data_IF_775941833876
#
_entry.id   IF_775941833876
#
_cell.length_a   1.000
_cell.length_b   1.000
_cell.length_c   1.000
_cell.angle_alpha   90.00
_cell.angle_beta   90.00
_cell.angle_gamma   90.00
#
_symmetry.space_group_name_H-M   'P 1'
#
loop_
_entity.id
_entity.type
_entity.pdbx_description
1 polymer ?
#
# COMPACT_ATOMS: atom_id res chain seq x y z
N UNK A 1 -16.77 -7.67 -10.94
CA UNK A 1 -16.36 -6.77 -11.08
C UNK A 1 -15.83 -5.54 -10.34
N UNK A 2 -17.32 -5.22 -9.46
CA UNK A 2 -17.58 -3.99 -8.33
C UNK A 2 -16.04 -4.14 -7.47
N UNK A 3 -16.06 -5.02 -6.93
CA UNK A 3 -14.68 -5.68 -6.08
C UNK A 3 -13.32 -4.80 -6.54
N UNK A 4 -12.64 -5.47 -7.75
CA UNK A 4 -11.74 -4.96 -8.22
C UNK A 4 -11.36 -3.37 -8.84
N UNK A 5 -12.96 -3.33 -8.81
CA UNK A 5 -13.16 -1.36 -8.92
C UNK A 5 -12.70 -0.58 -7.41
N UNK A 6 -12.65 -1.26 -6.40
CA UNK A 6 -13.01 -0.48 -5.57
C UNK A 6 -11.44 -1.15 -4.63
N UNK A 7 -10.61 -1.94 -5.18
CA UNK A 7 -9.45 -2.01 -4.47
C UNK A 7 -8.61 -1.04 -4.09
N UNK A 8 -7.72 -0.92 -3.28
CA UNK A 8 -6.13 -0.38 -2.94
C UNK A 8 -5.25 -1.04 -3.95
N UNK A 9 -5.06 -2.08 -3.74
CA UNK A 9 -4.18 -3.19 -4.59
C UNK A 9 -4.31 -4.34 -4.91
N UNK A 10 -4.20 -4.42 -6.53
CA UNK A 10 -4.41 -5.95 -6.87
C UNK A 10 -3.33 -6.83 -6.97
N UNK A 11 -3.25 -7.75 -6.40
CA UNK A 11 -2.38 -8.93 -6.33
C UNK A 11 -2.63 -9.78 -7.58
N UNK A 12 -1.61 -10.19 -8.29
CA UNK A 12 -2.17 -11.06 -9.34
C UNK A 12 -1.15 -12.03 -9.29
N UNK A 13 -1.65 -13.52 -8.55
CA UNK A 13 -1.02 -14.52 -8.42
C UNK A 13 -0.95 -15.43 -9.57
N UNK A 14 0.54 -15.95 -10.07
CA UNK A 14 1.08 -16.74 -10.97
C UNK A 14 1.50 -17.78 -10.44
N UNK A 15 1.32 -18.68 -11.08
CA UNK A 15 2.41 -20.41 -11.25
C UNK A 15 3.58 -20.20 -11.92
N UNK A 16 4.52 -20.13 -10.87
CA UNK A 16 6.25 -20.45 -11.59
C UNK A 16 6.38 -21.20 -12.32
N UNK A 17 5.52 -22.70 -12.25
CA UNK A 17 6.15 -24.01 -12.42
C UNK A 17 5.43 -24.06 -14.06
N UNK A 18 5.07 -23.20 -14.48
CA UNK A 18 4.55 -23.49 -15.89
C UNK A 18 4.86 -21.90 -16.12
N UNK A 19 4.48 -22.05 -17.56
CA UNK A 19 4.89 -20.46 -18.65
C UNK A 19 3.85 -19.39 -17.28
N UNK A 20 4.76 -18.42 -17.05
CA UNK A 20 4.08 -17.52 -15.53
C UNK A 20 4.11 -16.33 -16.50
N UNK A 21 4.59 -15.68 -17.72
CA UNK A 21 4.45 -14.33 -19.04
C UNK A 21 2.80 -14.68 -19.71
N UNK A 22 2.73 -15.78 -19.90
CA UNK A 22 1.40 -15.71 -20.57
C UNK A 22 -0.29 -15.66 -19.67
N UNK A 23 0.70 -16.20 -18.02
CA UNK A 23 -0.54 -15.93 -16.80
C UNK A 23 -1.21 -14.42 -16.69
N UNK A 24 0.03 -13.63 -16.47
CA UNK A 24 0.10 -12.23 -16.22
C UNK A 24 -0.88 -11.54 -17.40
N UNK A 25 -0.64 -11.40 -18.62
CA UNK A 25 -0.69 -10.80 -19.82
C UNK A 25 -2.12 -11.38 -19.96
N UNK A 26 -2.64 -12.73 -19.72
CA UNK A 26 -3.74 -13.16 -20.14
C UNK A 26 -4.73 -12.23 -18.80
N UNK A 27 -4.27 -12.19 -17.43
CA UNK A 27 -4.63 -11.38 -16.36
C UNK A 27 -4.98 -9.85 -16.53
N UNK A 28 -4.13 -9.59 -17.03
CA UNK A 28 -3.90 -7.67 -17.35
C UNK A 28 -4.81 -7.57 -18.66
N UNK A 29 -5.40 -8.57 -19.28
CA UNK A 29 -6.09 -8.18 -20.11
C UNK A 29 -8.08 -8.63 -19.91
N UNK A 30 -8.05 -8.88 -19.06
CA UNK A 30 -9.14 -10.01 -18.17
C UNK A 30 -9.12 -8.02 -17.52
N UNK A 31 -8.47 -7.68 -16.80
CA UNK A 31 -8.58 -6.47 -16.12
C UNK A 31 -8.96 -5.10 -17.32
N UNK A 32 -7.75 -5.08 -18.37
CA UNK A 32 -8.55 -4.26 -19.28
C UNK A 32 -9.88 -4.34 -19.60
N UNK A 33 -10.76 -4.99 -20.16
CA UNK A 33 -12.02 -5.57 -20.13
C UNK A 33 -12.54 -5.02 -18.94
N UNK A 34 -12.26 -5.21 -17.83
CA UNK A 34 -12.96 -4.76 -16.66
C UNK A 34 -12.90 -3.02 -16.66
N UNK A 35 -12.18 -2.48 -17.22
CA UNK A 35 -11.94 -1.29 -17.05
C UNK A 35 -10.84 -1.14 -15.90
N UNK A 36 -10.21 -1.82 -15.67
CA UNK A 36 -9.11 -1.70 -14.87
C UNK A 36 -7.70 -1.49 -15.16
N UNK A 37 -7.21 -0.62 -15.53
CA UNK A 37 -5.76 0.19 -15.41
C UNK A 37 -4.46 -0.49 -14.60
N UNK A 38 -3.02 -1.20 -14.79
CA UNK A 38 -2.26 -0.16 -13.60
C UNK A 38 -2.10 0.84 -13.48
N UNK A 39 -2.00 1.47 -12.11
CA UNK A 39 -1.68 2.90 -11.52
C UNK A 39 -0.24 2.89 -12.10
N UNK A 40 0.74 3.33 -13.05
CA UNK A 40 1.54 3.84 -13.25
C UNK A 40 2.04 5.66 -13.14
N UNK A 41 3.08 5.64 -12.83
CA UNK A 41 3.60 6.96 -12.37
C UNK A 41 3.68 8.03 -13.42
N UNK A 42 3.61 7.82 -14.67
CA UNK A 42 2.76 8.82 -15.92
C UNK A 42 1.77 9.06 -15.93
N UNK A 43 0.91 10.22 -15.04
CA UNK A 43 -0.62 10.31 -14.93
C UNK A 43 -1.08 10.74 -16.22
N UNK A 44 -0.10 10.87 -17.69
CA UNK A 44 -0.96 11.60 -18.59
C UNK A 44 -1.88 10.72 -20.01
N UNK A 45 -1.74 9.96 -19.61
CA UNK A 45 -2.57 9.20 -20.29
C UNK A 45 -3.56 7.76 -19.51
N UNK A 46 -4.39 8.62 -18.59
CA UNK A 46 -5.16 7.74 -17.89
C UNK A 46 -6.84 7.71 -19.03
N UNK A 47 -6.62 6.65 -19.37
CA UNK A 47 -8.04 6.22 -20.60
C UNK A 47 -9.26 6.55 -19.51
N UNK A 48 -10.42 7.65 -20.60
CA UNK A 48 -11.57 8.30 -19.77
C UNK A 48 -12.24 6.98 -19.32
N UNK A 49 -12.87 7.27 -17.85
CA UNK A 49 -13.60 5.93 -17.69
C UNK A 49 -12.90 4.03 -17.26
N UNK A 50 -11.73 4.81 -16.51
CA UNK A 50 -10.69 3.58 -16.81
C UNK A 50 -10.56 3.86 -14.69
N UNK A 51 -10.40 2.44 -14.20
CA UNK A 51 -10.03 2.49 -12.79
C UNK A 51 -8.38 2.35 -12.42
N UNK A 52 -7.73 3.32 -12.42
CA UNK A 52 -6.35 2.84 -12.04
C UNK A 52 -5.91 2.43 -10.77
N UNK A 53 -5.55 1.02 -10.50
CA UNK A 53 -5.19 0.49 -9.63
C UNK A 53 -3.73 0.34 -9.21
N UNK A 54 -3.15 0.06 -8.26
CA UNK A 54 -1.96 -0.51 -7.69
C UNK A 54 -1.96 -1.94 -8.17
N UNK A 55 -1.07 -2.42 -9.11
CA UNK A 55 -0.41 -3.47 -9.26
C UNK A 55 0.64 -4.61 -8.30
N UNK A 56 0.53 -5.85 -7.77
CA UNK A 56 1.31 -6.36 -7.49
C UNK A 56 1.25 -7.66 -7.75
N UNK A 57 2.78 -8.46 -8.58
CA UNK A 57 2.65 -9.63 -9.15
C UNK A 57 3.18 -10.57 -7.81
N UNK A 58 2.75 -11.97 -7.93
CA UNK A 58 3.58 -12.81 -6.79
C UNK A 58 3.32 -13.75 -7.59
N UNK A 59 4.64 -14.65 -7.83
CA UNK A 59 4.81 -15.62 -8.02
C UNK A 59 5.06 -17.32 -7.52
N UNK A 60 4.02 -17.40 -7.48
CA UNK A 60 3.85 -18.60 -6.35
C UNK A 60 4.56 -20.04 -7.02
N UNK A 61 4.71 -21.06 -5.71
CA UNK A 61 5.38 -22.03 -6.35
C UNK A 61 6.88 -22.16 -6.55
N UNK A 62 7.74 -21.33 -6.24
CA UNK A 62 9.04 -20.90 -6.50
C UNK A 62 10.03 -22.32 -6.31
N UNK A 63 9.50 -22.95 -5.27
CA UNK A 63 10.01 -25.02 -5.08
C UNK A 63 10.04 -25.63 -5.86
N UNK A 64 9.05 -25.60 -7.24
CA UNK A 64 9.09 -26.37 -8.37
C UNK A 64 10.40 -26.44 -9.05
N UNK A 65 10.40 -27.50 -10.01
CA UNK A 65 11.13 -27.56 -11.19
C UNK A 65 10.70 -26.42 -12.58
N UNK A 66 11.88 -25.61 -12.91
CA UNK A 66 11.36 -24.58 -13.84
C UNK A 66 11.12 -23.02 -13.01
N UNK A 67 10.91 -23.26 -11.96
CA UNK A 67 10.43 -21.69 -11.49
C UNK A 67 11.22 -20.87 -11.61
N UNK A 68 13.01 -20.96 -11.68
CA UNK A 68 13.92 -20.26 -11.42
C UNK A 68 13.52 -19.11 -12.88
N UNK A 69 13.84 -20.32 -13.99
CA UNK A 69 13.68 -19.45 -15.12
C UNK A 69 12.74 -18.84 -15.53
N UNK A 70 11.50 -19.27 -15.02
CA UNK A 70 10.18 -18.52 -15.58
C UNK A 70 9.96 -17.31 -14.25
N UNK A 71 11.13 -17.43 -13.23
CA UNK A 71 11.11 -15.86 -12.41
C UNK A 71 11.53 -14.77 -13.23
N UNK A 72 12.88 -15.26 -13.68
CA UNK A 72 13.71 -14.80 -14.56
C UNK A 72 13.08 -13.46 -15.68
N UNK A 73 12.14 -14.66 -16.45
CA UNK A 73 11.48 -14.09 -17.65
C UNK A 73 10.55 -13.45 -16.86
N UNK A 74 9.67 -13.44 -16.02
CA UNK A 74 8.77 -12.45 -15.19
C UNK A 74 9.37 -11.40 -15.08
N UNK A 75 10.19 -11.28 -14.23
CA UNK A 75 11.12 -9.92 -14.21
C UNK A 75 11.64 -9.57 -14.91
N UNK A 76 12.38 -9.79 -15.92
CA UNK A 76 13.05 -9.47 -17.77
C UNK A 76 12.14 -8.47 -18.02
N UNK A 77 10.59 -8.64 -17.95
CA UNK A 77 9.72 -8.33 -18.50
C UNK A 77 8.77 -6.96 -17.78
N UNK A 78 8.34 -7.68 -16.64
CA UNK A 78 7.49 -6.73 -15.33
C UNK A 78 8.23 -6.22 -14.26
N UNK A 79 9.37 -6.48 -14.13
CA UNK A 79 10.00 -6.25 -12.72
C UNK A 79 10.41 -5.03 -12.84
N UNK A 80 10.47 -3.64 -13.33
CA UNK A 80 10.52 -2.36 -13.85
C UNK A 80 9.00 -1.76 -13.78
N UNK A 81 8.17 -2.43 -13.79
CA UNK A 81 6.87 -1.84 -13.90
C UNK A 81 6.05 -1.99 -12.81
N UNK A 82 5.79 -3.44 -12.15
CA UNK A 82 4.75 -3.71 -11.21
C UNK A 82 6.29 -4.34 -10.11
N UNK A 83 6.25 -3.66 -8.51
CA UNK A 83 6.19 -4.41 -7.70
C UNK A 83 6.31 -6.15 -7.61
N UNK A 84 6.81 -7.23 -7.40
CA UNK A 84 6.72 -8.25 -7.44
C UNK A 84 8.01 -9.00 -6.32
N UNK A 85 7.28 -10.41 -6.23
CA UNK A 85 7.88 -11.00 -5.07
C UNK A 85 7.47 -12.26 -5.60
N UNK A 86 8.81 -13.74 -5.63
CA UNK A 86 8.41 -14.64 -5.58
C UNK A 86 8.44 -15.75 -4.39
N UNK A 87 7.46 -16.73 -4.08
CA UNK A 87 7.17 -17.36 -2.89
C UNK A 87 6.59 -19.26 -3.20
N UNK A 88 6.84 -19.78 -1.97
CA UNK A 88 6.27 -21.01 -2.01
C UNK A 88 5.46 -20.94 -1.23
N UNK A 89 3.85 -21.12 -1.51
CA UNK A 89 2.71 -21.22 -0.13
C UNK A 89 2.53 -22.26 0.46
N UNK A 90 2.99 -23.25 -0.43
CA UNK A 90 3.35 -24.96 0.14
C UNK A 90 4.34 -24.61 1.15
N UNK A 91 5.59 -24.40 1.03
CA UNK A 91 6.80 -24.53 1.91
C UNK A 91 7.31 -23.57 2.58
N UNK A 92 5.96 -22.42 2.72
CA UNK A 92 6.56 -21.48 3.62
C UNK A 92 7.44 -20.35 3.30
N UNK A 93 8.05 -20.38 1.97
CA UNK A 93 9.15 -19.54 1.52
C UNK A 93 8.50 -17.95 1.21
N UNK A 94 9.29 -17.01 1.79
CA UNK A 94 8.88 -15.51 0.84
C UNK A 94 7.53 -15.05 1.23
N UNK A 95 6.77 -15.89 2.77
CA UNK A 95 5.29 -15.28 2.65
C UNK A 95 5.56 -14.25 3.99
N UNK A 96 6.58 -14.15 4.69
CA UNK A 96 6.94 -13.10 5.74
C UNK A 96 6.94 -11.67 5.02
N UNK A 97 7.90 -11.56 3.94
CA UNK A 97 8.26 -10.93 2.93
C UNK A 97 7.10 -10.55 2.05
N UNK A 98 6.13 -11.66 1.37
CA UNK A 98 4.92 -11.17 0.97
C UNK A 98 4.26 -10.10 1.34
N UNK A 99 4.29 -10.40 3.12
CA UNK A 99 3.49 -9.41 3.86
C UNK A 99 3.83 -8.15 3.91
N UNK A 100 4.80 -7.89 4.13
CA UNK A 100 6.03 -6.42 3.85
C UNK A 100 5.82 -5.95 2.72
N UNK A 101 5.83 -6.47 1.35
CA UNK A 101 5.78 -6.41 0.44
C UNK A 101 4.05 -5.43 0.38
N UNK A 102 3.05 -6.06 0.57
CA UNK A 102 1.65 -5.71 0.54
C UNK A 102 1.59 -4.63 1.09
N UNK A 103 2.41 -4.63 2.56
CA UNK A 103 2.18 -3.50 3.20
C UNK A 103 2.76 -1.98 2.71
N UNK A 104 4.07 -2.33 1.97
CA UNK A 104 4.65 -0.90 1.12
C UNK A 104 3.49 -0.91 -0.30
N UNK A 105 3.02 -1.98 -1.01
CA UNK A 105 2.60 -1.51 -1.82
C UNK A 105 1.17 -1.03 -1.87
N UNK A 106 0.61 -1.45 -0.96
CA UNK A 106 -0.64 -0.05 0.11
C UNK A 106 0.06 1.10 -0.31
N UNK A 107 0.86 1.65 0.18
CA UNK A 107 1.67 2.41 0.16
C UNK A 107 0.83 3.52 1.45
N UNK A 108 0.45 2.62 3.00
CA UNK A 108 -0.01 2.66 4.00
C UNK A 108 1.05 2.87 5.20
N UNK A 109 0.68 3.97 6.16
CA UNK A 109 1.77 3.79 7.29
C UNK A 109 0.60 3.91 8.60
N UNK A 110 0.91 3.59 9.63
CA UNK A 110 0.26 4.04 10.98
C UNK A 110 0.63 5.21 11.78
N UNK A 111 -0.30 5.61 12.52
CA UNK A 111 -0.32 6.73 13.33
C UNK A 111 -0.77 6.13 14.56
N UNK A 112 -0.38 6.55 15.45
CA UNK A 112 -0.82 6.37 16.85
C UNK A 112 -1.16 7.63 17.32
N UNK A 113 -2.22 7.93 18.09
CA UNK A 113 -2.90 8.86 19.19
C UNK A 113 -2.64 8.79 20.94
N UNK A 114 -3.17 9.83 21.33
CA UNK A 114 -2.52 10.32 22.42
C UNK A 114 -3.65 11.33 22.99
N UNK A 115 -4.20 11.14 24.33
CA UNK A 115 -5.32 12.24 24.76
C UNK A 115 -4.14 13.26 25.61
N UNK A 116 -4.86 14.53 25.71
CA UNK A 116 -3.95 15.29 26.28
C UNK A 116 -3.68 14.88 27.92
N UNK A 117 -2.45 14.70 28.00
CA UNK A 117 -1.97 14.22 29.62
C UNK A 117 -2.09 13.11 29.71
N UNK A 118 -2.52 12.31 28.68
CA UNK A 118 -2.86 10.57 28.93
C UNK A 118 -1.76 9.74 28.55
N UNK A 119 -1.74 8.62 28.31
CA UNK A 119 -0.34 7.83 27.22
C UNK A 119 -0.92 7.66 26.10
N UNK A 120 -0.20 7.42 25.07
CA UNK A 120 -0.17 7.16 23.21
C UNK A 120 -1.14 5.71 23.69
N UNK A 121 -1.79 5.64 22.94
CA UNK A 121 -2.36 4.09 22.43
C UNK A 121 -1.65 3.88 21.51
N UNK A 122 -1.14 2.55 21.54
CA UNK A 122 0.29 1.40 20.16
C UNK A 122 -0.67 0.71 20.14
N UNK A 123 -1.82 -0.16 20.65
CA UNK A 123 -3.03 -1.16 20.37
C UNK A 123 -3.65 -0.18 19.02
N UNK A 124 -4.14 0.49 18.99
CA UNK A 124 -5.07 0.94 18.04
C UNK A 124 -4.73 1.80 17.15
N UNK A 125 -3.59 1.63 15.95
CA UNK A 125 -3.05 2.82 15.15
C UNK A 125 -4.28 3.29 14.20
N UNK A 126 -4.08 4.38 13.89
CA UNK A 126 -4.82 4.92 12.65
C UNK A 126 -3.85 4.73 11.58
N UNK A 127 -4.70 3.99 10.75
CA UNK A 127 -3.93 3.69 9.49
C UNK A 127 -4.44 4.79 8.19
N UNK A 128 -3.15 5.50 7.67
CA UNK A 128 -3.60 6.57 6.81
C UNK A 128 -2.33 6.32 5.30
N UNK A 129 -2.78 6.79 4.36
CA UNK A 129 -1.81 6.48 2.83
C UNK A 129 -0.53 7.60 3.15
N UNK A 130 0.30 7.03 3.10
CA UNK A 130 1.62 8.03 2.72
C UNK A 130 1.76 9.25 1.90
N UNK A 131 2.04 10.38 2.44
CA UNK A 131 2.04 11.38 2.45
C UNK A 131 0.95 12.28 3.30
N UNK A 132 -0.23 11.01 4.05
CA UNK A 132 -1.28 12.15 4.82
C UNK A 132 -0.49 13.06 6.20
N UNK A 133 -1.37 14.11 5.90
CA UNK A 133 -1.02 14.98 7.12
C UNK A 133 -1.90 14.68 8.81
N UNK A 134 -1.96 15.68 9.48
CA UNK A 134 -2.46 15.93 10.75
C UNK A 134 -3.47 16.02 10.46
N UNK A 135 -3.99 16.75 9.70
CA UNK A 135 -5.31 17.21 8.86
C UNK A 135 -6.32 15.63 8.49
N UNK A 136 -5.37 14.97 8.11
CA UNK A 136 -6.30 13.79 6.96
C UNK A 136 -5.78 12.38 8.89
N UNK A 137 -5.38 12.93 8.92
CA UNK A 137 -5.34 11.61 10.77
C UNK A 137 -6.75 12.33 11.35
N UNK A 138 -6.91 13.52 11.71
CA UNK A 138 -8.12 14.13 12.20
C UNK A 138 -9.14 13.92 11.84
N UNK A 139 -9.46 13.78 10.22
CA UNK A 139 -10.47 13.23 9.55
C UNK A 139 -11.11 12.01 9.85
N UNK A 140 -9.84 11.27 10.24
CA UNK A 140 -9.87 9.49 9.61
C UNK A 140 -10.62 8.98 11.22
N UNK A 141 -10.09 10.17 11.99
CA UNK A 141 -10.69 9.74 13.80
C UNK A 141 -12.03 10.12 13.56
N UNK A 142 -12.59 11.18 13.47
CA UNK A 142 -13.90 11.93 13.08
C UNK A 142 -14.06 12.79 12.64
N UNK A 143 -15.06 12.94 11.69
CA UNK A 143 -14.95 13.99 10.44
C UNK A 143 -15.29 15.75 11.01
N UNK A 144 -15.72 15.64 12.19
CA UNK A 144 -16.19 17.11 13.07
C UNK A 144 -14.62 17.35 13.67
N UNK A 145 -13.74 16.76 13.52
CA UNK A 145 -12.03 16.91 14.04
C UNK A 145 -11.26 17.49 13.36
N UNK A 146 -11.53 17.55 12.21
CA UNK A 146 -11.18 17.85 10.82
C UNK A 146 -11.20 19.61 10.83
N UNK A 147 -12.24 19.95 11.36
CA UNK A 147 -12.59 21.55 10.90
C UNK A 147 -12.34 22.29 12.45
N UNK A 148 -12.48 21.28 13.57
CA UNK A 148 -12.16 22.20 14.87
C UNK A 148 -10.93 22.13 15.33
N UNK A 149 -9.76 21.34 14.37
CA UNK A 149 -8.54 21.02 14.69
C UNK A 149 -7.45 22.38 15.10
N UNK A 150 -7.30 22.95 15.93
CA UNK A 150 -6.50 24.14 15.97
C UNK A 150 -5.24 23.90 15.74
N UNK A 151 -4.42 22.64 16.52
CA UNK A 151 -3.31 22.32 16.24
C UNK A 151 -3.03 20.92 16.36
N UNK A 152 -1.71 20.01 16.50
CA UNK A 152 -1.41 18.80 16.84
C UNK A 152 -0.09 18.88 17.48
N UNK A 153 0.35 17.71 18.56
CA UNK A 153 1.42 17.66 19.45
C UNK A 153 2.10 16.72 18.67
N UNK A 154 3.06 16.72 18.24
CA UNK A 154 3.95 15.29 17.55
C UNK A 154 5.15 14.55 18.29
N UNK A 155 4.95 13.33 18.43
CA UNK A 155 6.18 12.57 18.51
C UNK A 155 6.83 11.86 17.68
N UNK A 156 7.89 11.51 17.17
CA UNK A 156 8.51 11.14 16.26
C UNK A 156 8.84 12.29 14.71
N UNK A 157 8.47 12.33 14.12
CA UNK A 157 8.75 13.34 12.85
C UNK A 157 8.79 14.47 12.68
N UNK A 158 8.77 14.98 13.90
CA UNK A 158 9.05 16.26 14.68
C UNK A 158 10.44 16.46 14.84
N UNK A 159 10.90 17.95 14.38
CA UNK A 159 12.51 18.39 14.74
C UNK A 159 12.14 17.70 16.38
N UNK A 160 11.60 17.57 17.37
CA UNK A 160 11.82 17.48 18.55
C UNK A 160 10.57 16.57 19.19
N UNK A 161 10.57 15.53 20.00
CA UNK A 161 9.54 15.35 20.50
C UNK A 161 8.28 16.09 21.75
N UNK A 162 6.97 15.79 21.36
CA UNK A 162 6.20 17.10 21.91
C UNK A 162 6.40 18.57 21.29
N UNK A 163 6.42 18.06 19.58
CA UNK A 163 6.25 19.70 19.31
C UNK A 163 5.32 20.03 18.86
N UNK A 164 5.11 20.93 19.20
CA UNK A 164 3.58 21.44 18.42
C UNK A 164 3.46 21.82 16.67
N UNK A 165 3.05 21.21 16.16
CA UNK A 165 2.88 21.09 14.33
C UNK A 165 1.81 22.01 13.79
N UNK A 166 1.85 22.69 12.72
CA UNK A 166 0.44 22.91 11.75
C UNK A 166 -0.56 21.43 11.85
N UNK A 167 -1.76 21.73 10.91
CA UNK A 167 -2.72 20.76 10.60
C UNK A 167 -2.28 20.54 8.84
N UNK A 168 -0.96 20.79 8.44
CA UNK A 168 -0.85 20.59 6.83
C UNK A 168 0.98 19.94 7.11
N UNK A 169 1.21 19.68 8.92
CA UNK A 169 2.33 19.06 8.86
C UNK A 169 2.42 17.13 7.99
N UNK A 170 2.94 16.95 7.72
CA UNK A 170 2.93 15.35 7.00
C UNK A 170 3.75 14.27 7.91
N UNK A 171 2.73 13.24 8.33
CA UNK A 171 3.34 12.48 8.90
C UNK A 171 4.05 11.43 8.52
N UNK A 172 4.60 10.12 9.32
CA UNK A 172 5.25 9.50 9.23
C UNK A 172 4.99 8.42 10.02
N UNK A 173 5.17 6.98 9.75
CA UNK A 173 5.25 5.71 9.93
C UNK A 173 5.91 5.66 11.76
N UNK A 174 4.94 5.46 12.59
CA UNK A 174 4.89 5.43 14.01
C UNK A 174 4.67 6.48 14.64
N UNK A 175 4.49 7.69 14.33
CA UNK A 175 4.19 9.14 14.51
C UNK A 175 2.95 8.87 15.86
N UNK A 176 3.52 9.72 16.85
CA UNK A 176 2.52 9.73 17.65
C UNK A 176 1.85 11.43 17.82
N UNK A 177 0.64 11.39 17.75
CA UNK A 177 -0.63 11.79 17.67
C UNK A 177 -1.27 12.55 18.83
N UNK A 178 -0.82 14.28 19.43
CA UNK A 178 -2.21 14.42 20.01
C UNK A 178 -2.87 15.63 19.59
N UNK A 179 -4.44 15.32 19.02
CA UNK A 179 -5.23 16.27 18.56
C UNK A 179 -5.51 17.48 19.83
N UNK A 180 -5.05 18.88 19.25
CA UNK A 180 -6.04 20.02 20.03
C UNK A 180 -6.61 20.68 19.68
N UNK A 181 -8.43 20.47 19.47
CA UNK A 181 -9.62 21.40 19.03
C UNK A 181 -9.78 22.62 19.51
#
# INVERSE_FOLDING_TARGET
ANTLRGADLIAIVVDLSIESVSQVENTLQELKEARIEPMTDNAKEATLGSYQRKILLIGNKYDMEGSTSNWKRLDSQYGTLFPMISVSAREGIGLEELKETIYQALGIFRVYTKTPGGKADLTDPVILKRGSTVKDAAESIHKDFKDKLKYAVVWGSGKYDGQRVSREHVLQDGDIVEFHV
#
